data_IF_556899524062
#
_entry.id   IF_556899524062
#
_cell.length_a   1.000
_cell.length_b   1.000
_cell.length_c   1.000
_cell.angle_alpha   90.00
_cell.angle_beta   90.00
_cell.angle_gamma   90.00
#
_symmetry.space_group_name_H-M   'P 1'
#
loop_
_entity.id
_entity.type
_entity.pdbx_description
1 polymer ?
#
# COMPACT_ATOMS: atom_id res chain seq x y z
N UNK A 1 36.36 -56.32 5.01
CA UNK A 1 37.64 -56.09 4.83
C UNK A 1 38.04 -54.89 4.30
N UNK A 2 38.77 -54.08 5.43
CA UNK A 2 39.91 -53.42 5.71
C UNK A 2 40.15 -52.16 4.01
N UNK A 3 40.05 -50.82 4.41
CA UNK A 3 40.65 -49.96 4.77
C UNK A 3 41.62 -49.53 3.33
N UNK A 4 41.58 -48.27 2.91
CA UNK A 4 42.39 -47.90 3.02
C UNK A 4 42.55 -45.91 2.60
N UNK A 5 43.16 -45.39 3.40
CA UNK A 5 43.53 -43.86 4.11
C UNK A 5 43.69 -43.09 2.26
N UNK A 6 43.45 -41.75 2.75
CA UNK A 6 44.06 -40.21 2.01
C UNK A 6 45.65 -40.48 1.47
N UNK A 7 46.27 -39.47 0.87
CA UNK A 7 46.03 -38.45 1.28
C UNK A 7 46.09 -37.51 -0.26
N UNK A 8 46.31 -35.87 0.24
CA UNK A 8 46.55 -34.69 -0.42
C UNK A 8 47.22 -34.38 -1.04
N UNK A 9 47.17 -32.58 -1.86
CA UNK A 9 48.03 -32.38 -2.26
C UNK A 9 47.52 -30.48 -2.71
N UNK A 10 47.62 -29.81 -1.91
CA UNK A 10 48.40 -28.52 -2.55
C UNK A 10 49.69 -28.07 -2.27
N UNK A 11 49.76 -26.82 -2.64
CA UNK A 11 49.93 -26.01 -4.36
C UNK A 11 51.65 -26.04 -4.08
N UNK A 12 51.60 -25.33 -5.56
CA UNK A 12 52.37 -23.98 -5.01
C UNK A 12 52.26 -22.97 -6.13
N UNK A 13 53.00 -22.03 -5.79
CA UNK A 13 52.23 -20.53 -6.30
C UNK A 13 53.27 -19.65 -7.55
N UNK A 14 53.23 -18.83 -8.44
CA UNK A 14 54.03 -17.78 -8.96
C UNK A 14 54.56 -17.92 -9.89
N UNK A 15 53.66 -16.56 -10.60
CA UNK A 15 54.59 -15.14 -11.27
C UNK A 15 54.81 -15.37 -12.85
N UNK A 16 54.36 -14.54 -14.02
CA UNK A 16 55.04 -13.38 -14.72
C UNK A 16 54.68 -14.39 -16.20
N UNK A 17 53.84 -13.55 -17.00
CA UNK A 17 53.98 -12.62 -18.13
C UNK A 17 53.30 -11.72 -18.84
N UNK A 18 52.60 -10.94 -18.89
CA UNK A 18 51.93 -10.42 -20.18
C UNK A 18 51.68 -9.32 -20.02
N UNK A 19 52.64 -8.17 -19.77
CA UNK A 19 52.59 -7.08 -20.26
C UNK A 19 52.42 -6.39 -21.80
N UNK A 20 51.24 -5.81 -22.37
CA UNK A 20 51.19 -4.85 -23.49
C UNK A 20 49.83 -4.64 -23.79
N UNK A 21 49.04 -3.68 -23.23
CA UNK A 21 48.32 -2.39 -24.23
C UNK A 21 47.29 -1.55 -23.27
N UNK A 22 48.22 -0.49 -22.42
CA UNK A 22 47.89 -0.11 -22.06
C UNK A 22 47.38 1.13 -23.08
N UNK A 23 46.08 1.45 -23.39
CA UNK A 23 45.42 2.35 -24.00
C UNK A 23 45.34 3.74 -23.44
N UNK A 24 46.16 4.89 -23.43
CA UNK A 24 45.65 5.71 -22.57
C UNK A 24 44.37 6.65 -22.81
N UNK A 25 43.05 6.78 -22.25
CA UNK A 25 41.78 7.34 -22.40
C UNK A 25 42.37 9.05 -23.07
N UNK A 26 41.58 9.50 -23.48
CA UNK A 26 41.67 11.00 -24.22
C UNK A 26 41.74 11.72 -23.09
N UNK A 27 42.17 12.88 -23.29
CA UNK A 27 41.92 13.63 -22.31
C UNK A 27 40.62 14.66 -22.03
N UNK A 28 39.96 14.15 -20.77
CA UNK A 28 38.48 15.01 -20.81
C UNK A 28 38.90 16.91 -21.09
N UNK A 29 37.30 16.96 -22.17
CA UNK A 29 37.20 18.43 -22.65
C UNK A 29 37.13 19.11 -21.48
N UNK A 30 37.74 20.68 -21.42
CA UNK A 30 37.95 21.58 -20.22
C UNK A 30 36.47 21.89 -19.93
N UNK A 31 36.36 22.15 -18.54
CA UNK A 31 34.99 22.85 -17.80
C UNK A 31 34.51 23.69 -18.87
N UNK A 32 33.31 23.37 -18.61
CA UNK A 32 32.18 24.86 -19.49
C UNK A 32 32.33 26.24 -19.55
N UNK A 33 32.84 27.15 -19.93
CA UNK A 33 32.58 28.42 -19.22
C UNK A 33 31.37 29.27 -18.35
N UNK A 34 31.62 29.79 -17.50
CA UNK A 34 30.73 29.91 -15.86
C UNK A 34 29.57 30.98 -16.42
N UNK A 35 29.41 31.35 -17.90
CA UNK A 35 28.04 32.09 -18.02
C UNK A 35 26.84 30.84 -18.95
N UNK A 36 27.29 29.62 -19.00
CA UNK A 36 26.58 28.75 -19.39
C UNK A 36 25.71 27.73 -18.61
N UNK A 37 26.61 27.43 -17.38
CA UNK A 37 25.95 26.91 -16.00
C UNK A 37 25.07 28.07 -15.62
N UNK A 38 24.94 29.03 -15.59
CA UNK A 38 24.48 30.11 -15.48
C UNK A 38 22.99 29.83 -15.92
N UNK A 39 22.39 29.57 -16.97
CA UNK A 39 21.94 29.81 -18.06
C UNK A 39 20.65 28.00 -17.71
N UNK A 40 21.70 26.87 -17.18
CA UNK A 40 20.88 25.91 -17.38
C UNK A 40 20.51 25.89 -15.77
N UNK A 41 20.17 26.55 -14.78
CA UNK A 41 20.38 26.60 -13.42
C UNK A 41 19.12 27.93 -13.36
N UNK A 42 18.67 28.82 -14.04
CA UNK A 42 17.94 29.93 -13.41
C UNK A 42 16.62 29.08 -13.77
N UNK A 43 15.42 29.48 -12.63
CA UNK A 43 14.53 29.18 -12.81
C UNK A 43 13.69 29.75 -13.22
N UNK A 44 12.97 28.81 -14.51
CA UNK A 44 11.95 29.11 -15.09
C UNK A 44 10.42 29.53 -14.18
N UNK A 45 10.25 30.61 -14.82
CA UNK A 45 8.62 31.38 -14.39
C UNK A 45 7.52 30.61 -14.22
N UNK A 46 7.20 30.29 -13.19
CA UNK A 46 6.31 29.02 -12.64
C UNK A 46 4.79 29.43 -14.04
N UNK A 47 3.93 28.76 -14.55
CA UNK A 47 2.67 29.08 -14.67
C UNK A 47 2.37 29.56 -13.68
N UNK A 48 1.15 30.14 -13.90
CA UNK A 48 -0.29 30.64 -13.50
C UNK A 48 -0.48 29.27 -12.42
N UNK A 49 -0.39 29.37 -11.61
CA UNK A 49 -1.43 27.63 -10.72
C UNK A 49 -2.93 27.92 -10.85
N UNK A 50 -2.99 26.90 -12.22
CA UNK A 50 -3.83 26.31 -12.30
C UNK A 50 -5.00 25.50 -10.98
N UNK A 51 -5.90 26.20 -10.47
CA UNK A 51 -6.44 25.54 -9.35
C UNK A 51 -6.79 24.24 -9.54
N UNK A 52 -5.84 23.53 -8.47
CA UNK A 52 -6.20 22.02 -9.10
C UNK A 52 -7.56 21.92 -8.88
N UNK A 53 -8.17 20.66 -9.24
CA UNK A 53 -9.80 20.27 -8.82
C UNK A 53 -9.40 20.02 -7.51
N UNK A 54 -9.83 20.47 -6.26
CA UNK A 54 -10.21 20.55 -5.04
C UNK A 54 -10.78 19.11 -4.92
N UNK A 55 -9.90 18.07 -4.81
CA UNK A 55 -10.60 16.98 -4.05
C UNK A 55 -11.45 17.57 -2.93
N UNK A 56 -13.08 17.96 -3.20
CA UNK A 56 -13.51 18.80 -1.71
C UNK A 56 -13.86 17.16 -1.05
N UNK A 57 -13.42 17.58 -0.09
CA UNK A 57 -13.64 16.62 1.16
C UNK A 57 -14.35 16.75 1.94
N UNK A 58 -15.40 15.66 1.44
CA UNK A 58 -16.37 15.19 1.98
C UNK A 58 -17.08 15.40 3.10
N UNK A 59 -15.49 15.92 4.32
CA UNK A 59 -16.42 16.76 5.66
C UNK A 59 -16.73 18.14 5.55
N UNK A 60 -16.99 18.58 4.71
CA UNK A 60 -18.61 19.60 4.44
C UNK A 60 -19.62 19.37 4.36
N UNK A 61 -19.87 18.53 5.66
CA UNK A 61 -21.30 18.58 5.98
C UNK A 61 -22.01 19.30 4.73
N UNK A 62 -22.90 19.17 4.48
CA UNK A 62 -24.12 20.53 3.87
C UNK A 62 -24.53 20.97 5.47
N UNK A 63 -24.66 22.17 5.66
CA UNK A 63 -25.57 22.78 6.71
C UNK A 63 -26.74 21.82 6.84
N UNK A 64 -27.59 21.53 8.07
CA UNK A 64 -28.73 20.86 8.16
C UNK A 64 -30.01 21.06 6.91
N UNK A 65 -29.74 20.52 5.74
CA UNK A 65 -31.36 20.42 5.38
C UNK A 65 -32.46 19.56 6.13
N UNK A 66 -33.31 20.02 6.34
CA UNK A 66 -34.22 19.39 7.20
C UNK A 66 -34.16 17.92 7.16
N UNK A 67 -33.97 17.41 8.12
CA UNK A 67 -33.83 15.65 8.22
C UNK A 67 -35.36 15.55 7.70
N UNK A 68 -36.18 14.57 6.39
CA UNK A 68 -37.27 14.04 5.92
C UNK A 68 -37.67 13.87 7.15
N UNK A 69 -39.09 14.14 6.92
CA UNK A 69 -40.24 13.20 8.10
C UNK A 69 -40.05 12.14 7.83
N UNK A 70 -40.30 11.14 9.36
CA UNK A 70 -40.10 9.71 9.30
C UNK A 70 -41.12 8.89 7.90
N UNK A 71 -42.33 9.76 7.57
CA UNK A 71 -43.32 9.37 6.84
C UNK A 71 -42.39 9.50 5.16
N UNK A 72 -41.71 10.90 5.41
CA UNK A 72 -41.15 11.26 4.15
C UNK A 72 -40.04 10.20 3.88
N UNK A 73 -39.59 9.74 5.07
CA UNK A 73 -37.90 8.56 4.92
C UNK A 73 -38.47 7.10 4.50
N UNK A 74 -39.75 6.47 4.74
CA UNK A 74 -40.25 5.64 4.52
C UNK A 74 -40.56 5.39 3.15
N UNK A 75 -41.06 5.95 2.50
CA UNK A 75 -41.04 6.34 0.40
C UNK A 75 -39.75 6.32 -0.10
N UNK A 76 -38.51 6.32 0.56
CA UNK A 76 -37.35 6.58 0.00
C UNK A 76 -37.15 4.98 -0.34
N UNK A 77 -36.50 4.95 -2.16
CA UNK A 77 -36.19 3.58 -2.63
C UNK A 77 -34.32 3.50 -3.08
N UNK A 78 -33.63 2.88 -2.14
CA UNK A 78 -32.21 2.56 -2.08
C UNK A 78 -32.32 1.33 -3.29
N UNK A 79 -30.88 1.36 -4.59
CA UNK A 79 -30.70 0.27 -4.68
C UNK A 79 -28.89 0.87 -3.44
N UNK A 80 -28.64 -0.19 -2.90
CA UNK A 80 -27.31 -0.69 -2.35
C UNK A 80 -26.38 -1.72 -3.22
N UNK A 81 -25.21 -0.94 -3.46
CA UNK A 81 -24.15 -1.82 -3.77
C UNK A 81 -23.03 -2.17 -3.03
N UNK A 82 -22.73 -3.53 -3.06
CA UNK A 82 -21.51 -3.83 -2.58
C UNK A 82 -20.41 -4.83 -3.47
N UNK A 83 -19.07 -4.29 -3.61
CA UNK A 83 -18.06 -5.26 -4.21
C UNK A 83 -16.48 -4.67 -3.53
N UNK A 84 -16.46 -4.78 -2.23
CA UNK A 84 -15.51 -4.53 -1.30
C UNK A 84 -14.19 -5.50 -1.42
N UNK A 85 -14.75 -6.81 -1.14
CA UNK A 85 -13.87 -8.15 -1.58
C UNK A 85 -14.32 -9.35 -2.75
N UNK A 86 -15.30 -10.20 -2.37
CA UNK A 86 -14.55 -10.87 -3.11
C UNK A 86 -16.70 -11.30 -3.30
N UNK A 87 -17.66 -10.91 -2.79
CA UNK A 87 -18.82 -11.23 -3.59
C UNK A 87 -19.81 -9.88 -3.77
N UNK A 88 -20.18 -9.70 -5.31
CA UNK A 88 -20.96 -8.73 -5.99
C UNK A 88 -22.07 -9.30 -5.39
N UNK A 89 -22.80 -8.12 -5.04
CA UNK A 89 -24.34 -7.90 -4.35
C UNK A 89 -25.13 -6.53 -4.86
N UNK A 90 -26.30 -6.50 -5.01
CA UNK A 90 -27.05 -5.89 -5.13
C UNK A 90 -28.75 -5.82 -4.28
N UNK A 91 -28.79 -5.13 -3.89
CA UNK A 91 -29.75 -5.01 -3.27
C UNK A 91 -31.40 -3.70 -3.61
N UNK A 92 -32.03 -3.93 -3.29
CA UNK A 92 -33.44 -2.38 -3.11
C UNK A 92 -34.12 -2.43 -2.12
N UNK A 93 -33.93 -1.50 -1.40
CA UNK A 93 -34.48 -1.51 0.02
C UNK A 93 -35.12 -0.29 0.22
N UNK A 94 -36.19 0.01 0.77
CA UNK A 94 -37.17 1.00 1.28
C UNK A 94 -37.17 1.56 2.63
N UNK A 95 -37.20 2.88 2.80
CA UNK A 95 -36.71 3.29 3.90
C UNK A 95 -37.33 3.07 5.17
N UNK A 96 -38.64 2.73 5.25
CA UNK A 96 -38.89 1.95 6.10
C UNK A 96 -37.87 0.50 6.92
N UNK A 97 -37.54 0.15 5.97
CA UNK A 97 -36.59 -1.55 6.33
C UNK A 97 -36.99 -2.38 5.28
N UNK A 98 -37.82 -2.57 4.84
CA UNK A 98 -38.47 -3.16 3.48
C UNK A 98 -37.28 -4.00 2.54
N UNK A 99 -37.19 -5.13 2.80
CA UNK A 99 -35.76 -5.76 1.40
C UNK A 99 -36.90 -6.13 0.24
N UNK A 100 -36.68 -5.59 -0.97
CA UNK A 100 -37.58 -5.29 -2.09
C UNK A 100 -36.76 -6.29 -2.74
N UNK A 101 -35.64 -6.53 -2.74
CA UNK A 101 -34.78 -7.78 -3.40
C UNK A 101 -33.03 -7.83 -2.67
N UNK A 102 -32.75 -8.78 -3.05
CA UNK A 102 -31.34 -9.23 -3.18
C UNK A 102 -30.72 -10.39 -3.52
N UNK A 103 -30.05 -10.30 -4.34
CA UNK A 103 -29.12 -10.40 -5.03
C UNK A 103 -27.51 -10.34 -4.89
N UNK A 104 -26.56 -11.81 -5.22
CA UNK A 104 -25.49 -11.98 -4.91
C UNK A 104 -24.79 -13.09 -5.47
N UNK A 105 -23.76 -12.41 -6.06
CA UNK A 105 -22.89 -13.45 -6.93
C UNK A 105 -21.28 -13.42 -6.07
N UNK A 106 -21.32 -14.74 -5.58
CA UNK A 106 -20.34 -14.93 -5.02
C UNK A 106 -19.28 -15.63 -5.68
N UNK A 107 -17.37 -15.51 -5.20
CA UNK A 107 -16.82 -16.04 -6.18
C UNK A 107 -15.63 -17.05 -5.65
N UNK A 108 -16.71 -17.77 -4.19
CA UNK A 108 -16.01 -18.69 -3.49
C UNK A 108 -14.98 -19.98 -4.50
N UNK A 109 -15.59 -20.14 -6.06
CA UNK A 109 -14.55 -21.17 -6.47
C UNK A 109 -13.10 -20.41 -7.41
N UNK A 110 -13.33 -19.30 -7.10
CA UNK A 110 -12.14 -18.57 -7.18
C UNK A 110 -11.38 -18.54 -6.12
N UNK A 111 -11.97 -18.26 -5.16
CA UNK A 111 -11.06 -18.33 -4.00
C UNK A 111 -10.33 -19.48 -3.19
N UNK A 112 -10.92 -20.93 -3.44
CA UNK A 112 -10.66 -22.42 -4.01
C UNK A 112 -9.64 -22.70 -4.83
N UNK A 113 -9.66 -22.00 -5.84
CA UNK A 113 -8.84 -22.14 -7.03
C UNK A 113 -7.11 -21.24 -6.25
N UNK A 114 -7.23 -20.37 -5.90
CA UNK A 114 -6.46 -19.52 -5.60
C UNK A 114 -6.10 -19.51 -3.81
N UNK A 115 -6.58 -20.17 -3.08
CA UNK A 115 -5.96 -20.26 -1.83
C UNK A 115 -6.12 -19.39 -1.14
N UNK A 116 -7.35 -18.12 -1.65
CA UNK A 116 -7.34 -16.83 -0.79
C UNK A 116 -7.67 -15.69 -1.98
N UNK A 117 -8.09 -15.25 -1.87
CA UNK A 117 -8.31 -13.90 -2.53
C UNK A 117 -7.44 -12.92 -3.19
N UNK A 118 -7.57 -12.93 -4.75
CA UNK A 118 -6.57 -12.77 -5.58
C UNK A 118 -7.36 -11.44 -5.88
N UNK A 119 -6.28 -10.26 -5.88
CA UNK A 119 -7.17 -8.69 -5.98
C UNK A 119 -7.68 -8.87 -7.58
N UNK A 120 -6.29 -9.36 -8.48
CA UNK A 120 -7.10 -8.84 -9.68
C UNK A 120 -8.34 -9.80 -10.43
N UNK A 121 -7.77 -11.13 -10.04
CA UNK A 121 -9.03 -12.01 -10.73
C UNK A 121 -10.54 -11.55 -9.95
N UNK A 122 -10.42 -10.97 -8.66
CA UNK A 122 -11.97 -10.60 -8.05
C UNK A 122 -11.98 -9.26 -8.74
N UNK A 123 -11.90 -8.18 -8.86
CA UNK A 123 -12.23 -6.78 -9.68
C UNK A 123 -12.74 -7.42 -11.16
N UNK A 124 -11.76 -8.63 -12.08
CA UNK A 124 -12.33 -9.09 -12.93
C UNK A 124 -13.54 -10.19 -12.69
N UNK A 125 -13.43 -10.50 -11.75
CA UNK A 125 -14.76 -11.65 -11.32
C UNK A 125 -16.04 -10.21 -11.22
N UNK A 126 -16.06 -9.35 -10.59
CA UNK A 126 -16.83 -8.31 -10.44
C UNK A 126 -17.27 -7.23 -11.36
N UNK A 127 -16.10 -7.02 -12.33
CA UNK A 127 -16.46 -6.51 -13.88
C UNK A 127 -17.54 -6.98 -14.89
N UNK A 128 -17.20 -8.37 -14.43
CA UNK A 128 -17.73 -9.29 -15.10
C UNK A 128 -19.60 -9.37 -14.85
N UNK A 129 -19.96 -9.90 -13.38
CA UNK A 129 -21.28 -9.55 -12.92
C UNK A 129 -22.23 -8.41 -12.54
N UNK A 130 -21.30 -7.60 -12.32
CA UNK A 130 -22.30 -6.27 -11.90
C UNK A 130 -22.95 -5.80 -12.64
N UNK A 131 -23.12 -5.24 -14.25
CA UNK A 131 -24.33 -5.10 -14.67
C UNK A 131 -25.38 -6.30 -14.16
N UNK A 132 -25.40 -7.51 -14.27
CA UNK A 132 -26.21 -8.62 -14.40
C UNK A 132 -26.90 -8.49 -12.86
N UNK A 133 -25.90 -8.16 -11.83
CA UNK A 133 -26.23 -8.43 -10.40
C UNK A 133 -27.53 -7.22 -9.76
N UNK A 134 -26.71 -5.98 -10.66
CA UNK A 134 -27.72 -5.03 -10.55
C UNK A 134 -28.75 -4.87 -10.75
N UNK A 135 -29.28 -5.22 -12.13
CA UNK A 135 -30.37 -5.28 -12.91
C UNK A 135 -30.74 -6.49 -12.57
N UNK A 136 -30.32 -7.92 -12.04
CA UNK A 136 -31.26 -8.60 -11.75
C UNK A 136 -32.83 -7.99 -10.48
N UNK A 137 -31.35 -7.08 -9.21
CA UNK A 137 -32.00 -6.79 -8.32
C UNK A 137 -32.66 -5.73 -8.41
N UNK A 138 -33.09 -4.79 -9.48
CA UNK A 138 -34.00 -3.89 -9.89
C UNK A 138 -35.54 -4.79 -10.38
N UNK A 139 -35.31 -5.71 -11.19
CA UNK A 139 -35.81 -7.02 -12.41
C UNK A 139 -36.60 -7.12 -10.65
N UNK A 140 -35.92 -8.41 -9.79
CA UNK A 140 -36.47 -8.81 -8.53
C UNK A 140 -37.20 -8.10 -7.90
N UNK A 141 -37.28 -6.65 -7.59
CA UNK A 141 -37.48 -5.58 -7.27
C UNK A 141 -39.42 -4.83 -7.54
N UNK A 142 -38.99 -5.06 -9.14
CA UNK A 142 -40.04 -4.59 -9.65
C UNK A 142 -40.13 -3.04 -9.88
N UNK A 143 -38.75 -2.86 -10.08
CA UNK A 143 -38.87 -1.25 -9.61
C UNK A 143 -38.03 -0.57 -11.23
N UNK A 144 -37.79 0.30 -11.48
CA UNK A 144 -36.55 1.17 -12.64
C UNK A 144 -36.13 2.06 -11.40
N UNK A 145 -34.74 2.16 -12.54
CA UNK A 145 -33.93 3.32 -11.98
C UNK A 145 -34.18 4.58 -11.86
N UNK A 146 -35.56 4.98 -12.33
CA UNK A 146 -36.36 5.98 -12.31
C UNK A 146 -37.20 6.32 -11.26
N UNK A 147 -37.48 5.24 -10.62
CA UNK A 147 -38.56 5.27 -9.12
C UNK A 147 -37.06 5.68 -8.01
N UNK A 148 -35.16 4.93 -8.16
CA UNK A 148 -34.64 5.21 -7.13
C UNK A 148 -34.89 6.60 -6.56
N UNK A 149 -34.80 7.08 -5.21
CA UNK A 149 -34.64 8.09 -4.41
C UNK A 149 -32.89 8.42 -4.36
N UNK A 150 -32.44 7.09 -4.50
CA UNK A 150 -30.54 7.83 -4.54
C UNK A 150 -29.87 5.99 -4.78
N UNK A 151 -28.75 5.86 -5.37
CA UNK A 151 -27.83 4.75 -5.22
C UNK A 151 -26.83 5.35 -4.10
N UNK A 152 -26.92 3.80 -3.33
CA UNK A 152 -25.83 3.72 -2.06
C UNK A 152 -24.65 2.91 -2.77
N UNK A 153 -23.73 3.12 -2.25
CA UNK A 153 -22.26 2.22 -2.86
C UNK A 153 -21.06 1.78 -1.43
N UNK A 154 -20.49 0.88 -1.50
CA UNK A 154 -19.71 0.45 -0.63
C UNK A 154 -17.98 1.40 -1.07
N UNK A 155 -17.60 2.51 -0.26
CA UNK A 155 -16.64 3.26 -0.60
C UNK A 155 -15.00 2.94 -0.05
N UNK A 156 -15.53 1.76 1.04
CA UNK A 156 -14.59 1.47 2.04
C UNK A 156 -14.71 0.91 3.58
N UNK A 157 -13.68 0.08 4.05
CA UNK A 157 -12.86 -0.50 3.79
C UNK A 157 -12.92 -1.50 2.58
N UNK A 158 -11.68 -2.23 2.06
CA UNK A 158 -11.82 -3.37 0.95
C UNK A 158 -10.85 -3.20 0.09
N UNK A 159 -10.44 -4.36 -0.86
CA UNK A 159 -9.72 -4.51 -1.62
C UNK A 159 -10.16 -2.59 -2.94
N UNK A 160 -8.80 -2.48 -3.11
CA UNK A 160 -8.96 -0.99 -4.36
C UNK A 160 -9.68 -1.37 -4.95
N UNK A 161 -9.07 -2.60 -6.08
CA UNK A 161 -9.20 -2.64 -7.24
C UNK A 161 -11.33 -2.90 -7.19
N UNK A 162 -11.60 -3.82 -6.29
CA UNK A 162 -12.80 -4.05 -6.40
C UNK A 162 -13.77 -3.57 -6.20
N UNK A 163 -13.55 -1.92 -4.54
CA UNK A 163 -14.09 -1.02 -4.74
C UNK A 163 -14.30 0.00 -5.87
N UNK A 164 -13.76 0.10 -6.45
CA UNK A 164 -13.48 0.60 -7.93
C UNK A 164 -14.82 0.28 -9.17
N UNK A 165 -15.04 -0.90 -9.17
CA UNK A 165 -16.37 -1.58 -10.34
C UNK A 165 -17.25 -1.22 -9.50
N UNK A 166 -17.78 -1.50 -7.87
CA UNK A 166 -18.80 -0.83 -7.86
C UNK A 166 -19.55 0.51 -7.74
N UNK A 167 -18.08 1.35 -7.13
CA UNK A 167 -18.14 3.10 -7.17
C UNK A 167 -18.49 3.05 -8.93
N UNK A 168 -17.94 2.80 -9.67
CA UNK A 168 -17.97 3.10 -11.07
C UNK A 168 -19.67 2.81 -11.77
N UNK A 169 -19.93 1.75 -11.34
CA UNK A 169 -20.77 1.39 -11.59
C UNK A 169 -23.03 2.13 -10.90
N UNK A 170 -22.52 2.24 -9.26
CA UNK A 170 -23.22 3.38 -8.91
C UNK A 170 -23.22 5.06 -9.91
N UNK A 171 -22.05 5.41 -9.89
CA UNK A 171 -22.03 7.00 -10.47
C UNK A 171 -22.48 6.40 -12.06
N UNK A 172 -22.16 5.67 -12.63
CA UNK A 172 -22.85 5.02 -14.11
C UNK A 172 -24.61 5.58 -14.30
N UNK A 173 -24.74 4.85 -13.26
CA UNK A 173 -26.29 5.21 -12.85
C UNK A 173 -27.13 6.19 -12.60
N UNK A 174 -26.16 6.88 -11.22
CA UNK A 174 -26.02 8.54 -10.71
C UNK A 174 -26.48 8.95 -11.61
N UNK A 175 -25.51 8.96 -12.57
CA UNK A 175 -25.19 10.14 -13.68
C UNK A 175 -26.45 10.19 -14.66
N UNK A 176 -27.07 8.98 -15.08
CA UNK A 176 -27.67 8.69 -16.15
C UNK A 176 -29.54 9.10 -15.79
N UNK A 177 -29.36 8.67 -14.52
CA UNK A 177 -30.80 9.23 -13.59
C UNK A 177 -31.11 10.33 -12.67
N UNK A 178 -29.91 10.83 -12.72
CA UNK A 178 -29.65 11.88 -12.31
C UNK A 178 -29.97 12.02 -10.38
N UNK A 179 -29.54 11.06 -10.24
CA UNK A 179 -29.87 10.59 -8.87
C UNK A 179 -28.49 11.17 -7.72
N UNK A 180 -28.88 11.07 -6.49
CA UNK A 180 -27.52 11.12 -5.48
C UNK A 180 -26.86 9.94 -5.68
N UNK A 181 -25.95 10.28 -5.00
CA UNK A 181 -25.03 8.92 -4.59
C UNK A 181 -24.56 9.06 -3.01
N UNK A 182 -24.74 7.51 -2.63
CA UNK A 182 -24.21 7.70 -1.01
C UNK A 182 -23.13 6.97 -0.82
N UNK A 183 -21.94 7.50 -0.27
CA UNK A 183 -20.94 6.51 -0.41
C UNK A 183 -20.75 5.89 0.84
N UNK A 184 -20.96 4.42 0.99
CA UNK A 184 -20.99 3.66 2.21
C UNK A 184 -19.94 3.08 2.81
N UNK A 185 -19.54 3.14 4.46
CA UNK A 185 -18.42 2.61 4.90
C UNK A 185 -18.88 1.07 5.15
N UNK A 186 -18.10 -0.02 4.35
CA UNK A 186 -18.27 -1.43 5.14
C UNK A 186 -18.34 -1.84 6.22
N UNK A 187 -17.80 -1.60 7.24
CA UNK A 187 -17.80 -1.83 8.63
C UNK A 187 -19.34 -0.73 9.29
N UNK A 188 -19.70 -0.09 8.77
CA UNK A 188 -20.48 1.04 9.17
C UNK A 188 -22.17 -0.37 8.76
N UNK A 189 -22.20 -0.18 7.41
CA UNK A 189 -23.14 -1.06 6.85
C UNK A 189 -23.25 -2.44 7.74
N UNK A 190 -22.44 -3.36 8.27
CA UNK A 190 -22.50 -4.31 8.83
C UNK A 190 -23.27 -4.16 9.95
N UNK A 191 -23.06 -3.16 11.01
CA UNK A 191 -23.67 -2.12 12.19
C UNK A 191 -24.70 -2.01 11.97
N UNK A 192 -25.36 -1.42 11.19
CA UNK A 192 -26.39 -0.80 11.11
C UNK A 192 -27.67 -1.29 10.05
N UNK A 193 -27.14 -2.64 9.76
CA UNK A 193 -28.34 -3.11 9.15
C UNK A 193 -29.37 -3.96 10.21
N UNK A 194 -28.64 -4.44 11.14
CA UNK A 194 -29.42 -4.53 12.76
C UNK A 194 -30.66 -4.04 12.40
N UNK A 195 -30.32 -2.43 12.51
CA UNK A 195 -31.50 -1.38 12.50
C UNK A 195 -33.11 -1.47 11.29
N UNK A 196 -32.69 -2.26 10.16
CA UNK A 196 -33.49 -2.33 9.15
C UNK A 196 -34.48 -3.63 9.57
N UNK A 197 -34.13 -4.30 10.99
CA UNK A 197 -35.12 -5.20 11.49
C UNK A 197 -35.36 -5.05 12.87
N UNK A 198 -34.82 -4.39 13.69
CA UNK A 198 -35.07 -3.84 15.23
C UNK A 198 -34.91 -2.38 15.58
N UNK A 199 -36.00 -1.81 16.41
CA UNK A 199 -35.58 -0.40 16.82
C UNK A 199 -34.60 -0.14 17.95
N UNK A 200 -33.46 -0.14 17.34
CA UNK A 200 -32.53 -0.01 18.14
C UNK A 200 -31.58 1.17 18.02
N UNK A 201 -31.77 2.17 19.23
CA UNK A 201 -31.40 3.65 19.08
C UNK A 201 -30.05 3.91 19.03
N UNK A 202 -29.34 4.84 17.76
CA UNK A 202 -27.60 5.27 17.81
C UNK A 202 -27.08 5.54 19.36
N UNK A 203 -26.53 4.77 19.94
CA UNK A 203 -25.70 5.23 21.11
C UNK A 203 -25.26 6.56 20.33
N UNK A 204 -24.58 7.88 20.91
CA UNK A 204 -24.30 8.96 20.48
C UNK A 204 -22.57 8.85 21.55
N UNK A 205 -21.47 8.11 21.31
CA UNK A 205 -20.72 8.36 22.08
C UNK A 205 -20.59 9.29 22.56
N UNK A 206 -20.21 9.07 23.85
CA UNK A 206 -20.21 10.12 25.12
C UNK A 206 -19.12 10.99 24.75
N UNK A 207 -18.85 11.87 25.61
CA UNK A 207 -17.02 12.31 26.12
C UNK A 207 -16.65 11.29 26.22
N UNK A 208 -16.45 10.62 27.34
CA UNK A 208 -15.88 9.46 28.03
C UNK A 208 -15.72 8.20 27.28
N UNK A 209 -16.03 8.20 26.23
CA UNK A 209 -16.01 6.94 25.11
C UNK A 209 -14.97 7.61 24.37
N UNK A 210 -15.20 8.82 23.51
CA UNK A 210 -13.97 9.49 23.15
C UNK A 210 -12.92 9.74 23.97
N UNK A 211 -12.76 9.99 25.05
CA UNK A 211 -12.03 9.87 26.09
C UNK A 211 -10.69 8.32 25.94
N UNK A 212 -11.53 7.72 26.15
CA UNK A 212 -11.63 6.04 26.44
C UNK A 212 -10.74 6.09 25.32
N UNK A 213 -11.23 6.14 24.19
CA UNK A 213 -10.49 5.79 22.71
C UNK A 213 -9.11 6.95 22.90
N UNK A 214 -9.02 7.88 22.86
CA UNK A 214 -8.00 8.88 22.92
C UNK A 214 -6.66 7.94 23.89
N UNK A 215 -7.25 7.31 25.09
CA UNK A 215 -6.30 7.16 25.77
C UNK A 215 -5.55 5.38 25.43
N UNK A 216 -6.31 4.60 24.70
CA UNK A 216 -6.15 4.03 24.37
C UNK A 216 -5.17 3.80 22.66
N UNK A 217 -5.40 4.91 22.13
CA UNK A 217 -4.57 4.99 21.20
C UNK A 217 -3.19 5.81 21.93
N UNK A 218 -3.05 6.71 22.99
CA UNK A 218 -1.98 7.29 23.73
C UNK A 218 -1.40 6.34 24.02
N UNK A 219 -1.89 4.95 24.60
CA UNK A 219 -0.83 4.37 25.13
C UNK A 219 -0.01 3.25 24.27
N UNK A 220 -1.23 3.18 23.52
CA UNK A 220 -0.18 2.36 21.83
C UNK A 220 1.15 3.12 21.32
N UNK A 221 0.71 4.23 21.31
CA UNK A 221 1.71 5.20 20.48
C UNK A 221 2.81 5.16 21.18
N UNK A 222 3.27 5.19 23.17
CA UNK A 222 3.87 5.46 23.72
C UNK A 222 4.50 4.09 23.76
N UNK A 223 4.30 3.04 23.47
CA UNK A 223 4.04 1.44 23.86
C UNK A 223 5.32 1.18 23.00
N UNK A 224 4.69 1.56 21.53
CA UNK A 224 5.31 1.60 20.23
C UNK A 224 6.20 2.59 20.23
N UNK A 225 6.24 3.13 20.46
CA UNK A 225 7.50 4.29 20.09
C UNK A 225 9.13 4.01 20.93
N UNK A 226 8.29 3.72 22.40
CA UNK A 226 9.65 2.78 23.38
C UNK A 226 10.03 1.94 23.36
N UNK A 227 9.47 1.03 22.36
CA UNK A 227 10.22 -0.06 21.48
C UNK A 227 10.79 0.04 20.04
N UNK A 228 10.75 1.36 19.63
CA UNK A 228 11.76 1.83 18.70
C UNK A 228 12.71 2.56 18.82
N UNK A 229 12.48 3.73 20.24
CA UNK A 229 13.64 4.25 21.34
C UNK A 229 14.68 2.82 21.53
N UNK A 230 14.34 2.17 21.95
CA UNK A 230 15.55 0.82 22.33
C UNK A 230 16.19 0.30 21.64
N UNK A 231 15.28 0.11 20.40
CA UNK A 231 15.95 -0.46 19.02
C UNK A 231 17.10 0.63 18.77
N UNK A 232 16.44 1.75 18.25
CA UNK A 232 17.44 2.88 17.53
C UNK A 232 18.84 3.21 18.51
N UNK A 233 18.44 3.31 19.98
CA UNK A 233 19.24 3.65 20.71
C UNK A 233 20.68 2.79 20.98
N UNK A 234 20.03 1.30 20.57
CA UNK A 234 21.08 0.16 20.44
C UNK A 234 21.63 0.30 19.29
N UNK A 235 21.24 0.42 18.22
CA UNK A 235 21.61 0.72 16.64
C UNK A 235 22.68 1.75 17.05
N UNK A 236 22.66 3.04 16.94
CA UNK A 236 23.70 4.11 16.95
C UNK A 236 24.55 3.77 18.08
N UNK A 237 24.62 3.08 19.17
CA UNK A 237 25.49 2.76 19.60
C UNK A 237 26.99 1.69 18.90
N UNK A 238 25.67 1.08 18.13
CA UNK A 238 26.31 -0.19 17.39
C UNK A 238 27.24 0.45 16.34
N UNK A 239 26.61 1.91 15.52
CA UNK A 239 27.05 2.11 14.27
C UNK A 239 28.28 3.18 14.74
N UNK A 240 28.04 4.05 15.74
CA UNK A 240 29.13 4.62 16.13
C UNK A 240 30.33 3.98 16.78
N UNK A 241 30.62 2.71 17.50
CA UNK A 241 31.61 1.82 17.31
C UNK A 241 31.92 1.27 15.95
N UNK A 242 31.44 0.68 14.79
CA UNK A 242 31.98 0.45 13.50
C UNK A 242 32.10 1.78 13.09
N UNK A 243 31.76 3.21 12.96
CA UNK A 243 32.29 4.23 11.84
C UNK A 243 31.83 5.47 13.13
N UNK A 244 33.34 5.82 13.97
CA UNK A 244 32.64 7.02 14.70
C UNK A 244 32.51 8.45 13.91
N UNK A 245 32.75 8.57 12.88
CA UNK A 245 32.58 9.36 12.10
C UNK A 245 31.45 10.15 11.70
N UNK A 246 30.35 9.21 11.95
CA UNK A 246 28.91 9.39 12.14
C UNK A 246 28.48 10.27 12.76
N UNK A 247 27.96 11.54 11.55
CA UNK A 247 27.24 12.69 12.86
C UNK A 247 25.40 12.81 12.23
N UNK A 248 25.00 12.15 11.60
CA UNK A 248 23.93 12.06 11.36
C UNK A 248 22.77 11.03 11.71
N UNK A 249 21.67 11.08 12.10
CA UNK A 249 20.66 10.28 12.38
C UNK A 249 19.26 10.28 11.78
N UNK A 250 19.07 9.70 10.43
CA UNK A 250 17.94 9.44 9.63
C UNK A 250 16.55 9.14 10.09
N UNK A 251 15.48 9.46 10.00
CA UNK A 251 14.68 8.70 10.16
C UNK A 251 13.64 9.16 8.93
N UNK A 252 13.27 8.23 8.17
CA UNK A 252 12.55 8.35 7.22
C UNK A 252 10.60 7.03 7.04
N UNK A 253 10.12 7.42 5.86
CA UNK A 253 9.06 6.49 5.96
C UNK A 253 7.93 7.28 6.78
N UNK A 254 6.54 6.72 6.10
CA UNK A 254 4.93 6.98 6.65
C UNK A 254 5.01 7.44 8.58
N UNK A 255 5.16 6.72 8.79
CA UNK A 255 5.70 6.68 10.31
C UNK A 255 6.46 8.26 10.47
N UNK A 256 7.25 8.03 10.21
CA UNK A 256 8.74 9.32 10.49
C UNK A 256 7.35 10.77 10.06
N UNK A 257 6.55 10.66 10.00
CA UNK A 257 5.35 12.42 9.70
C UNK A 257 5.00 12.09 11.05
N UNK A 258 4.91 11.38 12.39
CA UNK A 258 4.38 11.14 13.58
C UNK A 258 5.42 12.34 14.43
N UNK A 259 5.20 13.50 15.09
CA UNK A 259 5.38 14.45 15.74
C UNK A 259 5.96 13.78 17.01
N UNK A 260 5.10 12.55 17.51
CA UNK A 260 5.40 12.12 19.08
C UNK A 260 7.27 11.46 18.59
N UNK A 261 6.40 10.46 17.37
CA UNK A 261 8.35 9.57 17.08
C UNK A 261 9.54 10.76 17.18
N UNK A 262 9.17 11.51 16.26
CA UNK A 262 10.21 12.64 15.69
C UNK A 262 11.16 13.69 17.32
N UNK A 263 9.88 13.83 18.01
CA UNK A 263 11.01 14.07 19.45
C UNK A 263 11.65 13.12 19.80
N UNK A 264 10.82 12.03 20.58
CA UNK A 264 11.63 10.76 20.77
C UNK A 264 12.99 9.93 20.38
N UNK A 265 13.05 10.27 18.96
CA UNK A 265 14.02 9.98 18.22
C UNK A 265 15.09 11.04 18.31
N UNK A 266 14.88 11.94 18.23
CA UNK A 266 15.53 13.35 18.60
C UNK A 266 16.21 13.40 19.96
N UNK A 267 15.56 13.00 21.01
CA UNK A 267 16.05 12.65 22.31
C UNK A 267 17.59 11.62 22.54
N UNK A 268 17.33 10.69 21.13
CA UNK A 268 18.51 10.15 21.54
C UNK A 268 19.44 10.41 20.44
N UNK A 269 19.35 11.12 19.31
CA UNK A 269 19.97 11.67 18.46
C UNK A 269 21.18 12.71 19.61
N UNK A 270 20.38 13.82 20.04
CA UNK A 270 21.28 14.69 21.00
C UNK A 270 22.08 13.86 22.11
N UNK A 271 21.45 12.74 22.08
CA UNK A 271 21.91 11.94 23.68
C UNK A 271 23.80 11.82 23.19
N UNK A 272 23.47 11.15 21.75
CA UNK A 272 24.95 10.44 21.21
C UNK A 272 25.65 11.32 20.16
N UNK A 273 25.17 12.77 20.90
CA UNK A 273 26.15 13.69 19.97
C UNK A 273 25.66 14.19 17.92
N UNK A 274 24.38 13.26 17.76
CA UNK A 274 24.10 13.09 16.60
C UNK A 274 23.13 14.05 16.40
N UNK A 275 22.89 14.62 15.19
CA UNK A 275 21.82 15.41 14.53
C UNK A 275 20.31 14.74 13.70
N UNK A 276 19.90 14.64 14.12
CA UNK A 276 18.75 13.78 13.76
C UNK A 276 18.07 14.83 12.09
N UNK A 277 17.96 13.88 11.58
CA UNK A 277 17.40 14.51 10.09
C UNK A 277 16.31 13.62 9.53
N UNK A 278 15.15 13.93 9.65
CA UNK A 278 13.97 13.84 8.75
C UNK A 278 13.58 15.01 7.62
N UNK A 279 13.02 13.86 6.53
CA UNK A 279 12.13 14.53 5.62
C UNK A 279 10.78 15.76 6.08
N UNK A 280 10.60 16.51 5.40
CA UNK A 280 9.31 17.28 5.26
C UNK A 280 8.24 16.17 5.70
N UNK A 281 7.19 16.13 6.28
CA UNK A 281 6.03 15.15 6.96
C UNK A 281 5.26 15.15 5.41
N UNK A 282 5.14 16.24 3.94
CA UNK A 282 4.80 15.61 2.66
C UNK A 282 5.78 14.56 2.15
N UNK A 283 6.79 14.16 2.47
CA UNK A 283 7.88 13.66 1.52
C UNK A 283 7.84 11.91 2.55
N UNK A 284 7.78 11.66 3.44
CA UNK A 284 7.71 10.83 4.42
C UNK A 284 7.23 9.80 3.82
N UNK A 285 5.82 9.91 3.14
CA UNK A 285 5.30 8.46 2.45
C UNK A 285 5.85 8.21 1.23
N UNK A 286 5.32 7.22 0.55
CA UNK A 286 6.35 6.82 -0.87
C UNK A 286 5.63 8.15 -1.90
N UNK A 287 6.69 8.39 -2.46
CA UNK A 287 6.44 9.50 -3.53
C UNK A 287 7.49 9.69 -4.42
N UNK A 288 7.26 10.26 -5.45
CA UNK A 288 7.91 10.06 -6.71
C UNK A 288 9.28 10.99 -6.95
N UNK A 289 9.33 11.85 -5.63
CA UNK A 289 10.74 12.60 -5.46
C UNK A 289 11.80 11.53 -5.10
N UNK A 290 11.14 10.95 -4.14
CA UNK A 290 12.35 9.85 -3.60
C UNK A 290 12.85 9.28 -4.73
N UNK A 291 12.46 8.73 -5.55
CA UNK A 291 13.28 7.81 -6.88
C UNK A 291 13.84 9.08 -7.33
N UNK A 292 13.22 10.00 -7.50
CA UNK A 292 13.82 10.69 -8.83
C UNK A 292 15.17 11.69 -8.36
N UNK A 293 15.13 11.71 -7.08
CA UNK A 293 16.39 12.25 -6.56
C UNK A 293 17.44 11.17 -6.27
N UNK A 294 16.99 9.94 -5.85
CA UNK A 294 17.65 9.35 -5.73
C UNK A 294 18.82 8.75 -6.94
N UNK A 295 17.56 9.02 -8.01
CA UNK A 295 18.10 8.82 -9.37
C UNK A 295 19.23 9.72 -9.64
N UNK A 296 19.46 10.46 -9.24
CA UNK A 296 19.56 11.61 -9.49
C UNK A 296 21.31 11.09 -8.69
N UNK A 297 21.47 10.73 -7.87
CA UNK A 297 22.29 10.55 -6.59
C UNK A 297 23.39 9.28 -7.28
N UNK A 298 22.28 7.63 -7.96
CA UNK A 298 22.91 7.33 -9.18
C UNK A 298 23.73 7.81 -10.20
N UNK A 299 23.04 8.24 -10.76
CA UNK A 299 23.76 8.71 -12.18
C UNK A 299 24.60 9.84 -11.89
N UNK A 300 25.19 10.71 -10.73
CA UNK A 300 26.52 10.87 -10.37
C UNK A 300 27.40 9.65 -9.73
N UNK A 301 26.74 9.11 -9.48
CA UNK A 301 27.90 8.26 -9.05
C UNK A 301 27.95 7.04 -9.91
N UNK A 302 27.71 7.30 -11.47
CA UNK A 302 27.96 6.40 -12.33
C UNK A 302 27.32 4.91 -12.62
N UNK A 303 25.93 4.99 -11.75
CA UNK A 303 25.25 3.86 -11.73
C UNK A 303 23.88 4.36 -12.46
N UNK A 304 24.24 3.53 -13.73
CA UNK A 304 22.82 4.20 -14.53
C UNK A 304 23.38 2.90 -16.01
N UNK A 305 22.60 2.82 -16.41
CA UNK A 305 22.38 1.52 -17.50
C UNK A 305 22.01 2.87 -18.81
N UNK A 306 22.93 2.15 -20.21
CA UNK A 306 22.75 3.12 -20.93
C UNK A 306 21.35 2.68 -22.08
N UNK A 307 21.14 4.10 -22.39
CA UNK A 307 19.48 4.27 -23.02
C UNK A 307 19.22 3.32 -23.89
N UNK A 308 18.50 2.38 -24.15
CA UNK A 308 17.52 1.71 -24.58
C UNK A 308 17.48 1.75 -25.89
N UNK A 309 17.45 0.38 -27.35
CA UNK A 309 17.75 1.12 -28.36
C UNK A 309 16.87 1.06 -28.44
N UNK A 310 16.35 2.35 -30.16
CA UNK A 310 15.36 2.69 -30.93
C UNK A 310 14.38 1.44 -31.03
N UNK A 311 15.04 0.62 -31.76
CA UNK A 311 15.05 -1.15 -32.08
C UNK A 311 14.28 -2.01 -31.28
N UNK A 312 14.19 -1.77 -29.34
CA UNK A 312 14.29 -2.59 -29.01
C UNK A 312 12.39 -2.88 -28.74
N UNK A 313 12.11 -3.78 -28.30
CA UNK A 313 10.80 -4.46 -28.52
C UNK A 313 10.37 -4.18 -27.28
N UNK A 314 8.74 -3.94 -27.08
CA UNK A 314 8.49 -3.90 -26.37
C UNK A 314 8.00 -4.70 -25.21
N UNK A 315 8.03 -6.22 -25.24
CA UNK A 315 8.11 -7.26 -24.65
C UNK A 315 9.29 -7.68 -24.03
N UNK A 316 10.11 -6.77 -23.83
CA UNK A 316 11.82 -6.97 -23.01
C UNK A 316 11.50 -7.14 -21.98
N UNK A 317 12.43 -8.08 -21.14
CA UNK A 317 12.45 -8.61 -20.02
C UNK A 317 13.24 -8.42 -19.21
N UNK A 318 12.46 -7.06 -18.09
CA UNK A 318 13.08 -6.33 -16.97
C UNK A 318 13.57 -7.15 -15.60
N UNK A 319 14.89 -6.80 -15.14
CA UNK A 319 15.15 -7.56 -14.01
C UNK A 319 14.77 -6.57 -13.01
N UNK A 320 13.54 -7.30 -13.07
CA UNK A 320 12.77 -6.74 -11.92
C UNK A 320 12.81 -7.71 -10.44
N UNK A 321 13.36 -6.92 -9.16
CA UNK A 321 13.70 -7.79 -7.98
C UNK A 321 12.37 -7.62 -6.94
N UNK A 322 11.46 -7.84 -6.47
CA UNK A 322 10.82 -7.97 -5.43
C UNK A 322 11.68 -8.02 -4.16
N UNK A 323 12.18 -8.77 -3.98
CA UNK A 323 13.17 -8.87 -3.01
C UNK A 323 14.54 -8.23 -3.42
N UNK A 324 14.99 -7.05 -2.57
CA UNK A 324 16.52 -6.89 -2.70
C UNK A 324 16.64 -5.77 -1.66
N UNK A 325 17.48 -7.02 -1.00
CA UNK A 325 18.11 -6.11 0.23
C UNK A 325 18.70 -4.89 0.17
N UNK A 326 18.94 -4.24 1.03
CA UNK A 326 19.84 -2.75 1.04
C UNK A 326 21.07 -3.16 2.18
N UNK A 327 22.50 -3.06 1.20
CA UNK A 327 23.77 -3.77 1.66
C UNK A 327 24.04 -4.89 1.73
N UNK A 328 25.32 -5.16 2.61
CA UNK A 328 26.01 -5.94 2.48
C UNK A 328 25.35 -6.98 3.61
N UNK A 329 25.43 -8.42 3.71
CA UNK A 329 25.30 -8.86 4.84
C UNK A 329 26.28 -9.09 6.13
N UNK A 330 26.07 -8.48 7.30
CA UNK A 330 27.43 -8.67 8.00
C UNK A 330 26.84 -9.66 9.09
N UNK A 331 28.11 -10.52 9.71
CA UNK A 331 28.35 -12.19 9.74
C UNK A 331 27.86 -11.74 11.31
N UNK A 332 28.27 -10.57 11.94
CA UNK A 332 28.42 -10.47 13.12
C UNK A 332 26.57 -10.00 14.21
N UNK A 333 25.74 -9.90 13.19
CA UNK A 333 24.69 -9.43 13.51
C UNK A 333 23.10 -10.19 13.69
N UNK A 334 23.78 -11.63 13.80
CA UNK A 334 23.44 -12.85 13.62
C UNK A 334 22.46 -13.02 15.10
N UNK A 335 21.24 -12.70 15.85
CA UNK A 335 20.71 -13.08 16.61
C UNK A 335 20.06 -14.61 16.13
N UNK A 336 20.86 -15.70 17.21
CA UNK A 336 20.12 -16.85 16.60
C UNK A 336 18.54 -16.89 16.69
N UNK A 337 18.21 -17.24 15.78
CA UNK A 337 16.62 -17.20 14.93
C UNK A 337 15.80 -17.24 15.77
N UNK A 338 14.75 -16.61 16.92
CA UNK A 338 14.32 -17.37 17.71
C UNK A 338 12.74 -17.68 16.34
N UNK A 339 12.55 -18.36 15.56
CA UNK A 339 11.45 -19.03 15.07
C UNK A 339 12.26 -19.83 13.96
N UNK A 340 12.17 -21.11 14.58
CA UNK A 340 11.63 -22.35 13.57
C UNK A 340 10.78 -22.20 12.98
N UNK A 341 9.40 -21.71 12.18
CA UNK A 341 8.90 -22.00 11.68
C UNK A 341 9.61 -22.45 9.93
N UNK A 342 10.05 -23.71 10.06
CA UNK A 342 10.53 -25.15 8.85
C UNK A 342 8.95 -24.44 8.50
N UNK A 343 9.34 -23.40 7.21
CA UNK A 343 8.44 -23.99 5.78
C UNK A 343 8.14 -25.37 6.25
N UNK A 344 6.84 -26.15 6.13
CA UNK A 344 6.85 -27.37 5.99
C UNK A 344 6.96 -27.65 4.23
N UNK A 345 8.29 -27.97 4.48
CA UNK A 345 8.59 -28.94 3.10
C UNK A 345 7.85 -29.66 2.50
N UNK A 346 6.27 -30.01 1.81
CA UNK A 346 5.64 -30.69 1.64
C UNK A 346 6.87 -32.11 0.95
N UNK A 347 6.90 -33.23 1.21
CA UNK A 347 7.34 -33.96 0.41
C UNK A 347 6.86 -33.74 -1.00
N UNK A 348 7.83 -34.32 -2.11
CA UNK A 348 6.99 -34.84 -3.33
C UNK A 348 6.68 -36.18 -3.47
N UNK A 349 5.67 -35.79 -4.64
CA UNK A 349 5.03 -37.60 -4.83
C UNK A 349 5.48 -38.29 -5.23
N UNK A 350 6.92 -37.88 -5.59
CA UNK A 350 8.10 -39.01 -6.11
C UNK A 350 8.72 -39.61 -4.60
N UNK A 351 8.75 -39.20 -4.04
CA UNK A 351 9.36 -39.57 -2.29
C UNK A 351 8.40 -40.69 -1.44
N UNK A 352 6.96 -40.48 -1.60
CA UNK A 352 5.83 -41.09 -1.47
C UNK A 352 5.84 -42.14 -2.19
N UNK A 353 6.27 -42.71 -3.52
CA UNK A 353 5.73 -43.86 -4.36
C UNK A 353 7.27 -44.33 -3.97
N UNK A 354 8.44 -44.05 -3.72
CA UNK A 354 9.41 -45.02 -3.33
C UNK A 354 9.57 -45.90 -1.90
N UNK A 355 8.61 -45.13 -1.38
CA UNK A 355 8.24 -45.85 -0.24
C UNK A 355 7.59 -46.95 0.30
N UNK A 356 7.15 -47.39 -0.77
CA UNK A 356 5.90 -48.89 -1.19
C UNK A 356 6.22 -49.85 -1.83
N UNK A 357 7.60 -49.92 -1.97
CA UNK A 357 8.09 -50.88 -3.05
C UNK A 357 9.50 -51.70 -1.82
N UNK A 358 9.50 -51.66 -0.64
CA UNK A 358 10.53 -52.69 0.25
C UNK A 358 9.44 -53.51 1.60
#
# INVERSE_FOLDING_TARGET
>A
MAATLLPTLSPPASRAAAALLLRRAPPFPSPLPAPLLRRLLAPAPSPPLRSSPTFRSLATMPSAAAMPSAAAAADLLMLGIETSCDDTAAAVVRGDGEILSQVVSSQEDLLVRWGGVAPKMAEEAHSLAIDQVVQKALDDANVSENDLSAVAVTVGPGLSLCLRVGVHKARKIAKSFRLPIVGVHHMEAHALVSRSTDDIPISSATKDDRQIRANIAASFQRVAVLHLEERCQRAVEWALKMEPSIKYFVVSGGVASNQYVRTHLNQIAEKNGLQLVCPPPKLCTDNGVMIAWTGIEHFIAGRFDDPPAVDEPDDMQYDLRPRWPLGEEYSEGRSASRSMKTARVHPSLTSMIQGSVH
#
